data_IF_579452791805
#
_entry.id   IF_579452791805
#
_cell.length_a   1.000
_cell.length_b   1.000
_cell.length_c   1.000
_cell.angle_alpha   90.00
_cell.angle_beta   90.00
_cell.angle_gamma   90.00
#
_symmetry.space_group_name_H-M   'P 1'
#
loop_
_entity.id
_entity.type
_entity.pdbx_description
1 polymer ?
#
# COMPACT_ATOMS: atom_id res chain seq x y z
N UNK A 1 13.81 -6.41 -0.59
CA UNK A 1 13.43 -7.44 0.45
C UNK A 1 12.06 -6.05 0.25
N UNK A 2 10.83 -7.34 0.60
CA UNK A 2 9.35 -6.80 0.69
C UNK A 2 8.93 -6.88 2.43
N UNK A 3 8.28 -5.69 2.86
CA UNK A 3 8.14 -5.95 3.91
C UNK A 3 6.30 -5.59 4.38
N UNK A 4 5.46 -6.54 4.53
CA UNK A 4 4.28 -6.62 5.07
C UNK A 4 3.79 -5.94 6.15
N UNK A 5 3.63 -5.06 6.93
CA UNK A 5 2.99 -4.69 8.09
C UNK A 5 1.57 -5.13 8.20
N UNK A 6 1.32 -5.42 9.76
CA UNK A 6 0.07 -6.26 9.70
C UNK A 6 -0.67 -6.36 10.95
N UNK A 7 -1.36 -5.77 11.68
CA UNK A 7 -1.68 -5.46 12.97
C UNK A 7 -3.20 -5.78 13.38
N UNK A 8 -3.19 -7.01 14.26
CA UNK A 8 -4.23 -7.59 14.36
C UNK A 8 -5.46 -6.51 14.77
N UNK A 9 -5.21 -5.54 15.16
CA UNK A 9 -6.72 -4.44 15.95
C UNK A 9 -6.89 -3.41 14.62
N UNK A 10 -8.28 -4.04 14.11
CA UNK A 10 -8.23 -3.22 13.58
C UNK A 10 -10.21 -1.92 13.54
N UNK A 11 -10.73 -1.08 13.64
CA UNK A 11 -11.49 -0.41 14.22
C UNK A 11 -12.47 -0.76 13.77
N UNK A 12 -12.47 -1.07 12.13
CA UNK A 12 -13.24 -1.68 10.89
C UNK A 12 -13.85 -2.88 11.07
N UNK A 13 -13.17 -3.58 11.23
CA UNK A 13 -13.22 -4.84 10.83
C UNK A 13 -12.27 -5.59 12.02
N UNK A 14 -12.48 -6.08 12.95
CA UNK A 14 -11.77 -7.07 13.66
C UNK A 14 -10.86 -8.58 13.09
N UNK A 15 -9.64 -8.15 13.87
CA UNK A 15 -8.68 -9.62 13.01
C UNK A 15 -8.67 -9.60 11.37
N UNK A 16 -9.36 -8.49 10.88
CA UNK A 16 -8.39 -8.58 9.65
C UNK A 16 -8.08 -9.41 9.05
N UNK A 17 -6.91 -8.85 9.29
CA UNK A 17 -5.46 -9.98 8.42
C UNK A 17 -5.42 -11.43 8.45
N UNK A 18 -6.01 -11.67 9.38
CA UNK A 18 -6.65 -13.49 10.06
C UNK A 18 -7.66 -14.29 9.47
N UNK A 19 -8.36 -13.15 8.54
CA UNK A 19 -10.10 -13.46 8.19
C UNK A 19 -9.45 -14.63 6.65
N UNK A 20 -10.75 -15.23 6.16
CA UNK A 20 -10.34 -16.19 5.30
C UNK A 20 -10.58 -15.77 3.91
N UNK A 21 -9.67 -15.86 3.23
CA UNK A 21 -9.49 -15.86 1.42
C UNK A 21 -9.71 -16.82 1.03
N UNK A 22 -10.14 -17.30 0.64
CA UNK A 22 -10.70 -19.12 -0.66
C UNK A 22 -9.08 -19.88 0.22
N UNK A 23 -9.35 -20.30 1.60
CA UNK A 23 -8.66 -21.16 2.40
C UNK A 23 -7.79 -20.70 3.02
N UNK A 24 -7.08 -19.09 2.67
CA UNK A 24 -5.95 -18.66 3.38
C UNK A 24 -6.23 -17.11 4.21
N UNK A 25 -5.60 -17.10 5.22
CA UNK A 25 -5.47 -15.84 6.36
C UNK A 25 -4.83 -15.21 5.01
N UNK A 26 -5.73 -13.58 4.97
CA UNK A 26 -5.47 -12.71 4.45
C UNK A 26 -4.39 -12.16 4.22
N UNK A 27 -3.12 -12.04 5.36
CA UNK A 27 -1.71 -11.84 5.36
C UNK A 27 -0.90 -12.74 4.80
N UNK A 28 -1.70 -14.16 4.79
CA UNK A 28 -0.50 -15.19 3.87
C UNK A 28 -1.11 -15.04 2.77
N UNK A 29 -2.09 -14.71 2.13
CA UNK A 29 -2.22 -14.16 0.62
C UNK A 29 -1.16 -12.98 0.37
N UNK A 30 -1.48 -12.40 0.73
CA UNK A 30 -0.90 -10.89 0.43
C UNK A 30 1.40 -11.32 0.31
N UNK A 31 1.29 -12.19 1.34
CA UNK A 31 2.69 -12.73 1.72
C UNK A 31 3.12 -13.37 0.51
N UNK A 32 2.43 -14.24 -0.01
CA UNK A 32 2.25 -15.47 -1.19
C UNK A 32 2.11 -14.84 -2.48
N UNK A 33 1.55 -13.91 -2.80
CA UNK A 33 2.06 -12.88 -3.88
C UNK A 33 3.46 -12.07 -4.19
N UNK A 34 3.36 -11.56 -2.85
CA UNK A 34 4.77 -10.71 -2.61
C UNK A 34 6.30 -11.84 -2.99
N UNK A 35 6.11 -13.07 -2.69
CA UNK A 35 6.98 -14.24 -2.44
C UNK A 35 7.19 -14.40 -3.84
N UNK A 36 6.48 -14.01 -4.76
CA UNK A 36 6.15 -14.17 -6.52
C UNK A 36 7.18 -13.50 -6.88
N UNK A 37 8.08 -12.23 -6.63
CA UNK A 37 8.50 -11.30 -6.92
C UNK A 37 9.90 -11.19 -5.89
N UNK A 38 9.97 -11.10 -5.12
CA UNK A 38 11.14 -10.92 -3.64
C UNK A 38 10.72 -11.52 -2.56
N UNK A 39 11.84 -12.09 -1.44
CA UNK A 39 11.60 -12.25 -0.76
C UNK A 39 10.78 -11.55 0.52
N UNK A 40 9.89 -12.12 1.00
CA UNK A 40 8.88 -11.19 1.88
C UNK A 40 8.80 -11.47 3.22
N UNK A 41 8.55 -10.83 4.22
CA UNK A 41 8.70 -10.47 5.79
C UNK A 41 6.99 -9.98 5.93
N UNK A 42 7.02 -10.67 6.85
CA UNK A 42 5.48 -10.20 7.68
C UNK A 42 6.42 -9.35 9.18
N UNK A 43 5.81 -8.00 9.02
CA UNK A 43 5.97 -7.54 10.40
C UNK A 43 4.74 -6.93 11.00
N UNK A 44 4.41 -7.96 11.94
CA UNK A 44 3.12 -8.21 13.20
C UNK A 44 3.27 -7.90 14.63
N UNK A 45 2.21 -7.03 14.75
CA UNK A 45 2.28 -6.38 16.10
C UNK A 45 1.70 -7.38 16.87
N UNK A 46 1.31 -8.89 16.93
CA UNK A 46 0.54 -9.71 17.98
C UNK A 46 0.88 -11.46 17.61
N UNK A 47 1.71 -12.40 18.33
CA UNK A 47 1.82 -13.50 18.27
C UNK A 47 0.60 -14.57 17.47
N UNK A 48 -0.54 -14.25 17.64
CA UNK A 48 -1.50 -14.84 16.65
C UNK A 48 -1.08 -14.69 15.15
N UNK A 49 -0.07 -13.43 14.91
CA UNK A 49 0.14 -12.87 13.42
C UNK A 49 1.25 -13.77 13.18
N UNK A 50 2.05 -13.86 14.00
CA UNK A 50 3.26 -14.45 14.17
C UNK A 50 3.57 -16.18 13.55
N UNK A 51 2.14 -16.95 14.66
CA UNK A 51 1.91 -18.33 14.54
C UNK A 51 1.09 -18.43 13.57
N UNK A 52 0.58 -17.86 12.54
CA UNK A 52 -0.04 -17.90 11.22
C UNK A 52 1.11 -18.16 10.32
N UNK A 53 1.97 -17.07 10.44
CA UNK A 53 2.75 -16.82 9.43
C UNK A 53 3.71 -18.54 9.57
N UNK A 54 3.76 -18.94 10.43
CA UNK A 54 4.55 -20.05 11.06
C UNK A 54 3.93 -21.31 10.19
N UNK A 55 2.58 -21.41 10.62
CA UNK A 55 2.28 -22.37 9.99
C UNK A 55 2.18 -23.05 8.11
N UNK A 56 1.94 -21.12 8.07
CA UNK A 56 2.49 -21.14 6.62
C UNK A 56 3.65 -21.20 5.82
N UNK A 57 4.57 -20.96 6.70
CA UNK A 57 6.11 -20.86 6.35
C UNK A 57 6.29 -19.61 5.99
N UNK A 58 5.65 -18.41 6.26
CA UNK A 58 5.91 -17.09 5.84
C UNK A 58 6.90 -17.18 6.89
N UNK A 59 8.41 -15.99 6.70
CA UNK A 59 9.09 -15.30 7.33
C UNK A 59 8.40 -13.85 8.20
N UNK A 60 8.15 -14.04 9.14
CA UNK A 60 7.61 -12.66 10.06
C UNK A 60 8.22 -12.16 10.78
N UNK A 61 8.20 -10.92 11.69
CA UNK A 61 8.86 -10.43 12.63
C UNK A 61 8.28 -9.86 13.81
N UNK A 62 7.98 -9.80 15.26
CA UNK A 62 7.48 -9.28 15.91
C UNK A 62 7.87 -7.91 16.01
N UNK A 63 7.26 -6.76 16.08
CA UNK A 63 7.34 -5.30 16.00
C UNK A 63 6.62 -4.49 17.25
N UNK A 64 6.37 -3.55 16.75
CA UNK A 64 5.93 -2.63 18.71
C UNK A 64 4.35 -2.68 18.32
N UNK A 65 3.73 -2.72 19.33
CA UNK A 65 2.25 -2.43 19.46
C UNK A 65 1.90 -1.25 19.28
N UNK A 66 2.89 -0.30 19.25
CA UNK A 66 2.56 1.49 19.57
C UNK A 66 3.21 2.16 17.94
N UNK A 67 3.19 1.79 16.76
CA UNK A 67 3.14 2.51 15.97
C UNK A 67 2.08 2.96 15.42
N UNK A 68 2.31 4.02 15.06
CA UNK A 68 0.92 4.97 14.18
C UNK A 68 0.55 4.56 12.96
N UNK A 69 1.48 4.16 11.95
CA UNK A 69 1.27 3.40 10.50
C UNK A 69 1.98 2.32 10.30
N UNK A 70 2.00 2.10 8.84
CA UNK A 70 2.89 0.49 8.57
C UNK A 70 4.09 0.73 7.78
N UNK A 71 3.81 2.47 7.82
CA UNK A 71 5.58 2.51 7.07
C UNK A 71 6.14 2.74 8.55
N UNK A 72 6.37 3.08 9.99
CA UNK A 72 7.02 2.92 10.69
C UNK A 72 7.19 1.27 11.19
N UNK A 73 6.19 0.76 10.98
CA UNK A 73 6.20 -0.79 11.21
C UNK A 73 7.30 -1.66 10.25
N UNK A 74 7.55 -1.32 9.13
CA UNK A 74 8.32 -1.22 8.11
C UNK A 74 9.53 -1.12 8.39
N UNK A 75 10.09 0.63 8.86
CA UNK A 75 11.19 0.63 9.37
C UNK A 75 11.47 -0.49 10.56
N UNK A 76 10.98 -0.67 11.92
CA UNK A 76 11.48 -1.27 12.71
C UNK A 76 11.44 -2.61 12.26
N UNK A 77 10.64 -3.51 11.48
CA UNK A 77 11.13 -4.63 10.73
C UNK A 77 12.43 -4.91 10.14
N UNK A 78 12.68 -3.94 9.31
CA UNK A 78 14.12 -3.79 8.09
C UNK A 78 15.05 -3.54 9.55
N UNK A 79 15.17 -2.86 10.47
CA UNK A 79 16.20 -2.44 11.53
C UNK A 79 16.49 -3.87 12.31
N UNK A 80 14.99 -4.88 12.32
CA UNK A 80 14.91 -6.06 13.34
C UNK A 80 15.95 -6.69 12.39
N UNK A 81 15.61 -7.08 10.95
CA UNK A 81 16.04 -8.04 10.23
C UNK A 81 17.53 -7.23 9.67
N UNK A 82 18.00 -6.36 10.34
CA UNK A 82 19.11 -5.66 10.16
C UNK A 82 19.87 -5.48 8.48
N UNK A 83 19.21 -4.79 8.09
CA UNK A 83 18.48 -4.47 6.55
C UNK A 83 19.50 -3.41 6.46
N UNK A 84 20.76 -3.62 5.68
CA UNK A 84 21.95 -2.55 5.22
C UNK A 84 21.28 -1.16 4.77
N UNK A 85 21.96 0.15 4.81
CA UNK A 85 21.27 1.42 4.65
C UNK A 85 20.98 1.85 3.43
N UNK A 86 21.80 0.90 2.02
CA UNK A 86 21.76 0.65 0.65
C UNK A 86 20.27 -0.25 0.34
N UNK A 87 19.84 -0.83 1.06
CA UNK A 87 19.26 -1.97 0.77
C UNK A 87 17.30 -1.18 0.54
N UNK A 88 16.44 -1.95 -0.76
CA UNK A 88 15.95 -1.32 -1.09
C UNK A 88 14.89 -1.72 -0.18
N UNK A 89 14.07 -1.49 -0.22
CA UNK A 89 12.42 -1.95 0.88
C UNK A 89 11.24 -1.48 -0.24
N UNK A 90 10.25 -2.40 -0.24
CA UNK A 90 9.05 -2.40 -0.90
C UNK A 90 7.93 -2.44 0.58
N UNK A 91 7.28 -1.59 0.72
CA UNK A 91 6.12 -1.90 1.70
C UNK A 91 4.56 -1.98 0.94
N UNK A 92 4.23 -3.01 0.88
CA UNK A 92 2.97 -4.03 0.49
C UNK A 92 1.89 -3.56 1.67
N UNK A 93 0.73 -3.60 1.56
CA UNK A 93 -0.20 -3.75 2.65
C UNK A 93 -0.64 -5.06 2.80
N UNK A 94 -1.31 -5.19 4.28
CA UNK A 94 -1.73 -6.54 4.39
C UNK A 94 -3.17 -6.75 4.32
N UNK A 95 -3.37 -5.97 3.60
CA UNK A 95 -4.93 -5.43 3.19
C UNK A 95 -5.30 -5.72 1.79
N UNK A 96 -4.26 -6.08 1.14
CA UNK A 96 -4.27 -6.33 -0.41
C UNK A 96 -3.76 -7.23 -0.49
N UNK A 97 -4.77 -8.41 -0.19
CA UNK A 97 -4.51 -9.81 -1.00
C UNK A 97 -4.58 -10.17 -2.32
N UNK A 98 -5.20 -9.37 -3.15
CA UNK A 98 -5.42 -9.79 -4.35
C UNK A 98 -4.34 -8.82 -5.41
N UNK A 99 -3.94 -8.49 -4.88
CA UNK A 99 -2.74 -7.33 -5.54
C UNK A 99 -1.62 -8.63 -6.36
N UNK A 100 -1.78 -8.10 -7.47
CA UNK A 100 -1.40 -8.71 -8.85
C UNK A 100 0.41 -8.90 -8.90
N UNK A 101 1.19 -10.09 -9.33
CA UNK A 101 2.35 -9.68 -9.20
C UNK A 101 3.29 -9.09 -10.24
N UNK A 102 2.38 -8.24 -11.15
CA UNK A 102 2.84 -7.17 -12.23
C UNK A 102 2.80 -5.78 -11.60
N UNK A 103 2.04 -5.95 -10.96
CA UNK A 103 1.98 -4.87 -9.74
C UNK A 103 2.94 -4.45 -9.20
N UNK A 104 3.44 -5.22 -8.35
CA UNK A 104 4.70 -5.36 -7.26
C UNK A 104 5.89 -5.39 -8.02
N UNK A 105 6.17 -5.68 -9.41
CA UNK A 105 7.14 -5.62 -10.09
C UNK A 105 7.07 -4.44 -11.11
N UNK A 106 5.94 -3.24 -11.39
CA UNK A 106 5.72 -2.61 -11.99
C UNK A 106 6.12 -1.20 -10.96
N UNK A 107 5.56 -1.13 -9.54
CA UNK A 107 6.87 -0.89 -8.03
C UNK A 107 8.10 -1.26 -7.69
N UNK A 108 9.07 -1.93 -8.35
CA UNK A 108 10.27 -2.16 -7.71
C UNK A 108 11.07 -1.63 -9.38
N UNK A 109 10.40 -1.47 -10.11
CA UNK A 109 10.96 -0.43 -11.68
C UNK A 109 11.33 0.63 -11.33
N UNK A 110 9.52 1.19 -10.83
CA UNK A 110 9.76 2.67 -10.69
C UNK A 110 10.34 2.79 -9.55
N UNK A 111 10.52 2.03 -8.22
CA UNK A 111 11.48 2.28 -6.95
C UNK A 111 13.23 2.54 -7.72
N UNK A 112 13.48 2.09 -9.05
CA UNK A 112 14.87 1.84 -8.80
C UNK A 112 15.56 3.31 -9.18
N UNK A 113 14.81 4.64 -9.68
CA UNK A 113 14.74 5.68 -10.28
C UNK A 113 13.76 6.96 -9.72
N UNK A 114 13.46 6.26 -8.39
CA UNK A 114 12.49 7.29 -7.65
C UNK A 114 13.29 8.67 -6.96
N UNK A 115 12.74 9.75 -6.94
CA UNK A 115 13.55 10.69 -6.73
C UNK A 115 13.22 10.47 -4.96
N UNK A 116 12.53 10.18 -4.58
CA UNK A 116 12.29 9.83 -3.24
C UNK A 116 12.00 8.95 -2.92
N UNK A 117 10.75 8.41 -2.65
CA UNK A 117 9.31 7.10 -3.23
C UNK A 117 9.01 6.92 -4.60
N UNK A 118 8.71 5.56 -4.50
CA UNK A 118 7.53 5.33 -5.73
C UNK A 118 6.25 4.50 -5.02
N UNK A 119 5.33 4.81 -5.75
CA UNK A 119 4.12 4.07 -5.65
C UNK A 119 3.30 3.38 -7.05
N UNK A 120 2.24 3.26 -6.68
CA UNK A 120 1.21 2.87 -8.18
C UNK A 120 0.15 3.17 -8.17
N UNK A 121 -0.70 3.46 -9.42
CA UNK A 121 -1.75 4.17 -9.68
C UNK A 121 -2.58 3.19 -10.57
N UNK A 122 -3.79 3.35 -10.70
CA UNK A 122 -4.94 2.52 -11.88
C UNK A 122 -5.71 3.75 -12.22
N UNK A 123 -5.91 3.16 -13.51
CA UNK A 123 -7.11 4.11 -14.06
C UNK A 123 -8.36 3.89 -13.33
N UNK A 124 -9.61 4.64 -13.07
CA UNK A 124 -10.67 4.14 -12.38
C UNK A 124 -11.75 5.27 -12.78
N UNK A 125 -13.28 4.79 -13.10
CA UNK A 125 -14.12 5.46 -13.50
C UNK A 125 -14.66 6.24 -12.65
N UNK A 126 -15.52 7.25 -13.03
CA UNK A 126 -16.08 8.24 -12.24
C UNK A 126 -16.93 7.60 -11.21
N UNK A 127 -17.56 6.87 -11.33
CA UNK A 127 -18.61 6.17 -10.34
C UNK A 127 -17.39 5.52 -9.14
N UNK A 128 -16.65 5.28 -9.53
CA UNK A 128 -15.29 4.14 -8.51
C UNK A 128 -14.88 5.66 -8.17
N UNK A 129 -14.54 6.70 -8.22
CA UNK A 129 -13.84 8.34 -8.17
C UNK A 129 -14.37 8.51 -6.71
N UNK A 130 -16.07 8.34 -6.96
CA UNK A 130 -16.92 9.19 -6.28
C UNK A 130 -16.59 8.86 -4.17
N UNK A 131 -16.47 7.30 -4.20
CA UNK A 131 -15.47 6.78 -3.18
C UNK A 131 -14.56 7.47 -2.51
N UNK A 132 -15.07 8.01 -1.20
CA UNK A 132 -13.69 8.78 -0.19
C UNK A 132 -12.52 6.96 0.28
N UNK A 133 -13.22 5.92 0.07
CA UNK A 133 -12.03 4.79 0.26
C UNK A 133 -11.07 4.53 -0.66
N UNK A 134 -11.27 4.93 -1.74
CA UNK A 134 -10.56 4.83 -2.81
C UNK A 134 -9.55 6.40 -3.24
N UNK A 135 -8.51 6.80 -3.00
CA UNK A 135 -7.74 7.93 -2.77
C UNK A 135 -7.24 7.96 -4.57
N UNK A 136 -7.68 9.23 -4.25
CA UNK A 136 -7.13 10.05 -6.02
C UNK A 136 -5.95 10.16 -5.99
N UNK A 137 -5.01 10.39 -7.04
CA UNK A 137 -3.67 11.14 -7.21
C UNK A 137 -4.08 11.59 -8.45
N UNK A 138 -3.27 12.86 -8.58
CA UNK A 138 -3.00 13.82 -9.87
C UNK A 138 -1.62 13.84 -9.80
N UNK A 139 -0.90 13.78 -11.44
CA UNK A 139 0.18 13.69 -11.56
C UNK A 139 0.77 15.03 -12.29
N UNK A 140 2.13 15.32 -12.27
CA UNK A 140 2.56 16.30 -13.29
C UNK A 140 3.07 15.55 -14.44
N UNK A 141 3.44 16.14 -15.30
CA UNK A 141 4.55 15.72 -16.67
C UNK A 141 5.60 14.67 -16.71
N UNK A 142 5.80 14.81 -15.66
CA UNK A 142 6.95 13.62 -15.13
C UNK A 142 6.83 12.11 -14.21
N UNK A 143 5.12 12.03 -14.46
CA UNK A 143 4.43 11.36 -13.20
C UNK A 143 5.02 11.25 -12.06
N UNK A 144 5.43 12.37 -11.68
CA UNK A 144 5.55 12.66 -9.93
C UNK A 144 3.91 12.81 -9.37
N UNK A 145 3.62 12.32 -8.43
CA UNK A 145 2.34 13.31 -7.36
C UNK A 145 2.41 14.51 -7.07
N UNK A 146 1.23 15.32 -7.09
CA UNK A 146 1.55 16.43 -7.65
C UNK A 146 0.09 16.44 -5.87
N UNK A 147 -0.60 15.63 -5.80
CA UNK A 147 -1.63 15.51 -4.85
C UNK A 147 -2.62 14.21 -4.54
N UNK A 148 -2.32 13.74 -3.31
CA UNK A 148 -3.28 12.72 -3.29
C UNK A 148 -4.64 12.99 -2.23
N UNK A 149 -5.86 12.59 -2.58
CA UNK A 149 -7.20 13.05 -1.79
C UNK A 149 -8.01 12.29 -1.67
N UNK A 150 -9.02 11.84 -1.12
CA UNK A 150 -9.92 11.36 -0.51
C UNK A 150 -11.20 11.58 -1.65
N UNK A 151 -11.45 13.01 -2.11
CA UNK A 151 -12.40 13.92 -3.09
C UNK A 151 -12.09 13.83 -4.18
N UNK A 152 -13.04 13.73 -4.58
CA UNK A 152 -12.72 13.65 -6.11
C UNK A 152 -11.89 14.51 -7.07
N UNK A 153 -10.66 14.47 -7.65
CA UNK A 153 -9.75 15.22 -8.44
C UNK A 153 -8.88 14.37 -9.33
N UNK A 154 -8.89 15.73 -10.33
CA UNK A 154 -9.37 17.26 -10.42
C UNK A 154 -10.20 17.30 -11.29
N UNK A 155 -10.92 18.19 -10.12
CA UNK A 155 -12.44 18.81 -10.22
C UNK A 155 -12.62 19.54 -11.97
N UNK A 156 -13.63 18.71 -12.33
CA UNK A 156 -14.62 19.18 -13.88
C UNK A 156 -15.09 20.20 -13.71
N UNK A 157 -14.82 21.39 -13.85
CA UNK A 157 -15.40 22.94 -13.42
C UNK A 157 -16.44 23.06 -14.86
N UNK A 158 -16.79 22.39 -16.42
CA UNK A 158 -17.48 22.47 -16.77
C UNK A 158 -18.46 21.27 -17.00
N UNK A 159 -19.76 21.30 -16.63
CA UNK A 159 -20.71 20.70 -16.76
C UNK A 159 -20.92 19.96 -18.07
N UNK A 160 -20.84 18.78 -18.01
CA UNK A 160 -21.24 17.57 -19.66
C UNK A 160 -19.43 18.34 -20.31
N UNK A 161 -19.01 18.61 -20.08
CA UNK A 161 -17.29 18.48 -20.52
C UNK A 161 -16.77 17.27 -20.54
N UNK A 162 -16.47 17.00 -21.79
CA UNK A 162 -15.68 15.30 -21.67
C UNK A 162 -14.25 15.02 -21.17
N UNK A 163 -13.46 14.53 -19.72
CA UNK A 163 -12.59 14.41 -19.19
C UNK A 163 -11.44 14.00 -20.37
N UNK A 164 -10.61 15.02 -20.76
CA UNK A 164 -9.45 14.55 -21.15
C UNK A 164 -8.36 13.42 -20.72
N UNK A 165 -8.41 13.47 -19.41
CA UNK A 165 -7.00 12.90 -18.80
C UNK A 165 -8.11 11.95 -17.78
N UNK A 166 -7.72 10.32 -17.82
CA UNK A 166 -8.25 9.58 -16.85
C UNK A 166 -8.18 10.03 -15.42
N UNK A 167 -9.21 9.55 -14.54
CA UNK A 167 -9.08 9.82 -13.40
C UNK A 167 -8.25 8.85 -13.17
N UNK A 168 -7.33 8.52 -11.70
CA UNK A 168 -6.46 7.92 -11.22
C UNK A 168 -6.76 7.73 -9.61
N UNK A 169 -6.75 6.07 -9.39
CA UNK A 169 -6.76 5.68 -8.33
C UNK A 169 -5.62 5.22 -7.75
N UNK A 170 -5.34 5.74 -6.66
CA UNK A 170 -4.13 4.90 -5.80
C UNK A 170 -4.51 3.81 -4.87
N UNK A 171 -2.83 3.12 -5.60
CA UNK A 171 -2.65 1.63 -4.78
C UNK A 171 -1.96 2.08 -3.35
N UNK A 172 -2.19 1.99 -2.73
CA UNK A 172 -1.42 1.93 -1.45
C UNK A 172 -0.13 0.97 -0.98
N UNK A 173 0.71 0.77 -1.85
CA UNK A 173 1.75 0.44 -2.05
C UNK A 173 3.09 1.15 -1.86
N UNK A 174 4.11 1.05 -1.43
CA UNK A 174 5.26 2.20 -1.39
C UNK A 174 6.53 1.09 -1.99
N UNK A 175 7.68 1.93 -2.55
CA UNK A 175 8.60 1.39 -2.65
C UNK A 175 9.93 2.68 -2.49
N UNK A 176 10.97 2.33 -1.40
CA UNK A 176 11.99 3.04 -1.17
C UNK A 176 13.50 2.57 -2.19
N UNK A 177 14.26 3.12 -2.34
CA UNK A 177 15.56 2.64 -3.31
C UNK A 177 16.28 1.98 -2.72
N UNK A 178 16.58 2.77 -1.42
CA UNK A 178 17.11 2.32 -0.05
C UNK A 178 16.44 2.48 1.43
N UNK A 179 16.83 2.15 2.35
CA UNK A 179 16.62 2.02 3.40
C UNK A 179 16.38 3.43 4.77
N UNK A 180 17.78 4.21 4.13
CA UNK A 180 17.80 5.91 4.14
C UNK A 180 16.41 6.32 4.39
N UNK A 181 16.11 6.34 2.98
CA UNK A 181 14.50 6.90 2.73
C UNK A 181 13.68 6.16 3.29
N UNK A 182 13.38 5.56 3.77
CA UNK A 182 12.61 4.95 4.47
C UNK A 182 12.95 5.50 5.97
N UNK A 183 13.72 5.41 6.33
CA UNK A 183 14.24 6.45 7.66
C UNK A 183 14.05 7.98 7.71
N UNK A 184 14.13 8.23 6.70
CA UNK A 184 13.80 9.53 6.70
C UNK A 184 12.75 10.41 6.60
N UNK A 185 11.90 9.93 6.01
CA UNK A 185 10.34 9.71 5.81
C UNK A 185 9.40 9.34 7.35
N UNK A 186 9.85 8.12 7.89
CA UNK A 186 9.72 8.08 9.29
C UNK A 186 10.21 9.20 10.29
N UNK A 187 11.08 9.77 9.89
CA UNK A 187 11.80 10.80 11.12
C UNK A 187 11.08 12.40 10.24
N UNK A 188 10.43 12.63 9.82
CA UNK A 188 9.29 13.97 9.19
C UNK A 188 8.34 13.81 10.34
N UNK A 189 7.99 15.63 10.69
CA UNK A 189 6.95 15.14 11.53
C UNK A 189 5.63 14.87 10.90
N UNK A 190 4.53 14.55 11.29
CA UNK A 190 3.31 14.31 10.67
C UNK A 190 2.99 15.80 10.29
N UNK A 191 2.21 16.08 9.13
CA UNK A 191 1.84 17.50 8.88
C UNK A 191 -0.08 17.29 8.46
N UNK A 192 -0.15 18.80 8.32
CA UNK A 192 -1.81 18.52 8.75
C UNK A 192 -2.59 18.01 7.73
N UNK A 193 -2.20 18.04 6.32
CA UNK A 193 -2.68 17.31 5.28
C UNK A 193 -2.76 15.86 5.34
N UNK A 194 -1.84 15.38 6.10
CA UNK A 194 -1.89 14.23 6.41
C UNK A 194 -2.85 13.96 7.26
N UNK A 195 -2.97 14.08 8.42
CA UNK A 195 -4.29 14.45 9.39
C UNK A 195 -5.00 14.66 9.17
N UNK A 196 -5.60 15.56 8.60
CA UNK A 196 -7.06 15.84 7.89
C UNK A 196 -7.09 14.60 6.53
N UNK A 197 -6.74 14.35 5.30
CA UNK A 197 -6.70 13.07 4.35
C UNK A 197 -7.00 11.79 5.17
N UNK A 198 -5.87 11.50 6.71
CA UNK A 198 -5.69 10.41 6.77
C UNK A 198 -4.90 9.55 5.67
N UNK A 199 -4.06 10.36 5.27
CA UNK A 199 -2.90 9.76 4.03
C UNK A 199 -1.71 9.99 4.55
N UNK A 200 -0.60 9.13 4.90
CA UNK A 200 0.54 9.25 5.12
C UNK A 200 1.47 9.59 4.10
N UNK A 201 1.48 9.66 3.09
CA UNK A 201 2.67 9.73 1.87
C UNK A 201 2.24 11.25 1.67
N UNK A 202 1.13 11.90 2.02
CA UNK A 202 1.16 13.33 2.15
C UNK A 202 2.49 14.21 2.94
N UNK A 203 2.51 13.86 3.73
CA UNK A 203 3.14 13.92 4.70
C UNK A 203 5.12 14.31 3.50
N UNK A 204 5.09 13.03 2.71
CA UNK A 204 6.33 13.54 1.88
C UNK A 204 6.45 14.67 1.18
N UNK A 205 5.36 14.94 0.50
CA UNK A 205 4.62 15.76 -0.25
C UNK A 205 4.68 17.63 0.28
N UNK A 206 4.40 17.24 1.54
CA UNK A 206 4.39 18.47 2.42
C UNK A 206 5.89 19.04 2.63
N UNK A 207 6.73 18.31 2.62
CA UNK A 207 8.34 18.38 3.07
C UNK A 207 8.91 18.10 1.47
N UNK A 208 8.51 18.45 0.66
CA UNK A 208 8.68 18.97 -0.61
C UNK A 208 9.46 17.50 -1.37
N UNK A 209 9.59 16.49 -0.87
CA UNK A 209 9.99 15.23 -1.19
C UNK A 209 8.83 14.98 -2.63
N UNK A 210 9.14 14.74 -3.68
CA UNK A 210 8.92 13.77 -4.81
C UNK A 210 8.64 12.32 -4.82
N UNK A 211 7.40 12.07 -4.91
CA UNK A 211 6.87 10.64 -5.46
C UNK A 211 6.35 10.48 -6.54
N UNK A 212 7.22 8.93 -7.45
CA UNK A 212 7.39 8.76 -8.66
C UNK A 212 6.15 7.76 -8.67
N UNK A 213 4.67 7.94 -9.47
CA UNK A 213 3.90 7.12 -9.95
C UNK A 213 3.95 6.50 -10.73
N UNK A 214 3.83 5.02 -11.36
CA UNK A 214 3.46 4.55 -11.63
C UNK A 214 2.35 3.88 -12.15
N UNK A 215 1.55 4.12 -13.30
CA UNK A 215 0.09 3.87 -13.90
C UNK A 215 0.62 1.92 -14.33
N UNK A 216 -0.62 1.47 -13.40
CA UNK A 216 -0.36 0.10 -14.14
C UNK A 216 -1.90 -0.47 -14.32
N UNK A 217 -2.20 -1.66 -14.82
CA UNK A 217 -3.43 -2.11 -15.03
C UNK A 217 -3.46 -3.23 -13.54
N UNK A 218 -4.89 -2.79 -12.65
CA UNK A 218 -4.81 -3.68 -11.92
C UNK A 218 -6.48 -4.09 -11.30
N UNK A 219 -6.87 -5.00 -10.78
CA UNK A 219 -8.28 -5.19 -10.44
C UNK A 219 -8.28 -5.32 -9.10
N UNK A 220 -7.17 -5.00 -8.40
CA UNK A 220 -6.87 -5.30 -6.54
C UNK A 220 -7.61 -4.49 -6.27
N UNK A 221 -8.45 -4.63 -4.75
CA UNK A 221 -9.14 -3.86 -4.20
C UNK A 221 -8.63 -3.71 -2.45
N UNK A 222 -7.98 -2.86 -1.89
CA UNK A 222 -8.11 -2.95 -0.22
C UNK A 222 -9.11 -3.32 0.03
N UNK A 223 -8.87 -4.45 1.40
CA UNK A 223 -10.15 -5.07 2.05
C UNK A 223 -9.90 -4.13 3.15
N UNK A 224 -11.19 -3.24 3.91
CA UNK A 224 -11.20 -2.67 4.91
C UNK A 224 -12.16 -2.85 5.81
N UNK A 225 -13.18 -3.17 5.16
CA UNK A 225 -14.59 -3.67 5.62
C UNK A 225 -14.94 -4.71 5.38
N UNK A 226 -16.04 -5.48 5.96
CA UNK A 226 -16.41 -6.71 5.37
C UNK A 226 -17.49 -6.61 4.44
N UNK A 227 -17.88 -5.58 3.85
CA UNK A 227 -18.35 -5.07 2.91
C UNK A 227 -17.19 -5.33 1.39
N UNK A 228 -16.04 -4.47 1.74
CA UNK A 228 -14.84 -4.84 0.78
C UNK A 228 -14.66 -6.21 0.53
N UNK A 229 -14.34 -7.03 1.11
CA UNK A 229 -13.99 -8.42 1.78
C UNK A 229 -15.19 -9.58 0.19
N UNK A 230 -16.45 -8.67 0.77
CA UNK A 230 -17.60 -9.59 0.01
C UNK A 230 -17.90 -9.40 -1.19
N UNK A 231 -17.24 -8.02 -1.31
CA UNK A 231 -17.46 -7.69 -3.23
C UNK A 231 -16.66 -7.64 -4.01
N UNK A 232 -15.23 -7.90 -2.96
CA UNK A 232 -13.54 -8.60 -3.36
C UNK A 232 -13.72 -10.00 -3.95
N UNK A 233 -15.02 -10.62 -3.24
CA UNK A 233 -15.09 -12.80 -3.45
C UNK A 233 -16.32 -12.48 -4.46
N UNK A 234 -16.73 -11.57 -4.72
CA UNK A 234 -17.29 -11.84 -6.15
C UNK A 234 -16.56 -11.62 -7.27
N UNK A 235 -15.77 -10.71 -7.21
CA UNK A 235 -15.12 -10.30 -8.41
C UNK A 235 -13.86 -11.51 -8.59
N UNK A 236 -13.45 -12.14 -7.68
CA UNK A 236 -11.78 -13.06 -7.74
C UNK A 236 -12.40 -14.67 -7.79
N UNK A 237 -11.90 -15.31 -7.74
CA UNK A 237 -12.31 -16.24 -7.60
C UNK A 237 -11.19 -17.16 -7.52
N UNK A 238 -11.20 -18.72 -6.53
CA UNK A 238 -10.36 -19.37 -5.93
C UNK A 238 -9.11 -19.71 -7.31
N UNK A 239 -9.99 -19.58 -8.70
CA UNK A 239 -9.35 -20.02 -9.94
C UNK A 239 -7.96 -18.84 -10.48
N UNK A 240 -8.41 -17.60 -10.34
CA UNK A 240 -7.54 -16.29 -10.52
C UNK A 240 -6.57 -15.93 -9.85
N UNK A 241 -6.22 -16.65 -9.07
CA UNK A 241 -5.36 -16.74 -7.70
C UNK A 241 -3.91 -17.61 -7.42
#
# INVERSE_FOLDING_TARGET
MIIIPARLKSSRFENKVLEDIFGLPMVIRCAKNANLVDECVVACDDESIMQTCQRFHIKAVLTSKHHNSGTERCLEAAQILGLKNDERVLNLQGDEPFLEKEVILALLEATKNAPFMATCTKVIDEEQAKSPNLVKVVLDSQNNALYFSRSLIPFLRDAGAKRQTPLLGHIGIYGFHNKEILEELCALKPCVLEELEKLEQLRALYYQKKIAVKIVQSKSVGIDTKEDLQNALKIFSPNLL
#
